data_IF_663034023987
#
_entry.id   IF_663034023987
#
_cell.length_a   1.000
_cell.length_b   1.000
_cell.length_c   1.000
_cell.angle_alpha   90.00
_cell.angle_beta   90.00
_cell.angle_gamma   90.00
#
_symmetry.space_group_name_H-M   'P 1'
#
loop_
_entity.id
_entity.type
_entity.pdbx_description
1 polymer ?
#
# COMPACT_ATOMS: atom_id res chain seq x y z
N UNK A 1 2.46 0.50 5.65
CA UNK A 1 2.76 -0.39 6.18
C UNK A 1 4.12 -0.59 6.54
N UNK A 2 5.21 -0.28 6.08
CA UNK A 2 6.69 -0.10 6.41
C UNK A 2 6.67 1.43 7.80
N UNK A 3 5.86 1.87 7.59
CA UNK A 3 5.96 3.15 9.21
C UNK A 3 5.17 2.71 9.80
N UNK A 4 4.13 1.72 10.05
CA UNK A 4 3.43 0.79 11.13
C UNK A 4 4.57 -0.14 11.72
N UNK A 5 5.26 -1.32 10.86
CA UNK A 5 6.41 -1.75 11.40
C UNK A 5 7.43 -0.70 12.30
N UNK A 6 7.84 0.23 12.09
CA UNK A 6 8.84 1.33 12.16
C UNK A 6 8.43 1.82 13.51
N UNK A 7 6.84 2.43 13.83
CA UNK A 7 6.19 3.07 15.04
C UNK A 7 5.94 2.04 15.92
N UNK A 8 5.76 0.44 15.61
CA UNK A 8 6.10 -0.60 16.74
C UNK A 8 7.24 -0.26 17.15
N UNK A 9 8.50 -0.72 16.63
CA UNK A 9 9.73 -0.42 16.80
C UNK A 9 10.58 0.77 17.71
N UNK A 10 9.32 2.09 17.94
CA UNK A 10 10.24 3.60 18.10
C UNK A 10 9.43 3.72 19.43
N UNK A 11 10.10 4.57 20.15
CA UNK A 11 9.80 4.56 21.43
C UNK A 11 10.19 6.41 21.77
N UNK A 12 10.06 6.88 22.42
CA UNK A 12 10.35 8.25 23.30
C UNK A 12 9.88 9.48 21.86
N UNK A 13 10.89 10.09 21.62
CA UNK A 13 10.86 11.00 20.18
C UNK A 13 10.26 10.59 19.46
N UNK A 14 11.14 9.22 18.51
CA UNK A 14 11.35 8.95 17.37
C UNK A 14 9.87 8.18 17.45
N UNK A 15 9.13 8.02 18.11
CA UNK A 15 7.17 7.19 18.55
C UNK A 15 6.33 8.44 18.22
N UNK A 16 7.04 9.52 19.17
CA UNK A 16 6.04 11.05 18.81
C UNK A 16 5.56 11.57 17.61
N UNK A 17 7.14 11.40 16.82
CA UNK A 17 7.12 11.79 15.70
C UNK A 17 6.39 11.45 14.54
N UNK A 18 6.86 9.87 15.02
CA UNK A 18 5.68 9.27 13.42
C UNK A 18 4.08 9.07 14.18
N UNK A 19 3.53 8.93 15.09
CA UNK A 19 2.16 9.12 15.27
C UNK A 19 1.64 10.60 15.20
N UNK A 20 2.60 11.92 15.32
CA UNK A 20 1.96 13.02 14.75
C UNK A 20 2.07 12.95 13.73
N UNK A 21 3.22 12.72 12.78
CA UNK A 21 3.09 13.05 11.55
C UNK A 21 2.05 11.87 10.84
N UNK A 22 1.67 10.47 10.80
CA UNK A 22 0.76 9.73 10.54
C UNK A 22 -0.84 10.32 11.03
N UNK A 23 -0.95 11.23 11.97
CA UNK A 23 -2.51 10.95 12.97
C UNK A 23 -2.95 10.74 13.20
N UNK A 24 -2.45 9.39 13.75
CA UNK A 24 -2.64 7.71 14.37
C UNK A 24 -2.94 8.28 16.15
N UNK A 25 -3.97 7.78 15.89
CA UNK A 25 -4.21 7.82 18.17
C UNK A 25 -3.60 6.72 18.52
N UNK A 26 -1.93 7.29 19.22
CA UNK A 26 -1.43 6.40 20.21
C UNK A 26 -1.35 5.60 21.37
N UNK A 27 -2.91 5.16 21.52
CA UNK A 27 -3.18 4.25 21.99
C UNK A 27 -2.79 3.25 21.53
N UNK A 28 -2.22 2.41 20.70
CA UNK A 28 -1.89 1.18 20.11
C UNK A 28 -2.87 0.30 18.96
N UNK A 29 -4.13 0.47 19.05
CA UNK A 29 -4.79 -0.25 18.64
C UNK A 29 -5.00 0.11 17.17
N UNK A 30 -4.15 1.13 16.45
CA UNK A 30 -3.60 0.86 15.19
C UNK A 30 -3.49 -0.63 14.78
N UNK A 31 -2.40 -0.57 15.23
CA UNK A 31 -1.52 -1.98 14.88
C UNK A 31 -2.32 -3.15 14.53
N UNK A 32 -3.83 -3.41 15.49
CA UNK A 32 -4.89 -4.67 15.77
C UNK A 32 -5.59 -4.36 14.60
N UNK A 33 -6.33 -2.94 14.12
CA UNK A 33 -7.41 -2.81 13.51
C UNK A 33 -6.27 -2.76 11.87
N UNK A 34 -5.55 -2.17 11.78
CA UNK A 34 -4.68 -2.33 10.23
C UNK A 34 -4.18 -3.35 9.91
N UNK A 35 -4.01 -4.78 11.71
CA UNK A 35 -3.50 -6.01 10.83
C UNK A 35 -4.97 -6.55 10.15
N UNK A 36 -5.78 -6.45 10.88
CA UNK A 36 -7.52 -6.90 10.59
C UNK A 36 -7.67 -6.22 9.18
N UNK A 37 -7.22 -5.26 8.87
CA UNK A 37 -7.40 -4.43 7.15
C UNK A 37 -6.90 -5.35 6.12
N UNK A 38 -5.55 -5.38 6.70
CA UNK A 38 -4.69 -6.10 5.87
C UNK A 38 -4.57 -7.89 5.51
N UNK A 39 -5.05 -8.27 6.98
CA UNK A 39 -6.00 -9.87 6.95
C UNK A 39 -6.95 -9.80 5.94
N UNK A 40 -8.18 -9.12 5.99
CA UNK A 40 -8.73 -8.91 5.33
C UNK A 40 -8.52 -8.75 3.68
N UNK A 41 -7.69 -8.14 3.40
CA UNK A 41 -7.59 -7.94 1.99
C UNK A 41 -6.56 -8.85 1.61
N UNK A 42 -5.82 -9.52 2.14
CA UNK A 42 -4.94 -10.45 1.97
C UNK A 42 -5.53 -12.18 1.76
N UNK A 43 -6.70 -12.00 2.54
CA UNK A 43 -7.62 -13.24 2.39
C UNK A 43 -8.66 -13.14 0.76
N UNK A 44 -9.11 -11.81 0.52
CA UNK A 44 -9.36 -11.97 -0.45
C UNK A 44 -8.66 -11.94 -1.87
N UNK A 45 -7.73 -11.78 -1.63
CA UNK A 45 -6.72 -11.98 -2.88
C UNK A 45 -6.13 -13.39 -2.68
N UNK A 46 -5.89 -13.80 -1.72
CA UNK A 46 -4.95 -15.06 -1.50
C UNK A 46 -5.98 -16.46 -1.52
N UNK A 47 -7.25 -16.34 -1.06
CA UNK A 47 -7.86 -17.72 -0.81
C UNK A 47 -8.80 -17.69 -2.30
N UNK A 48 -8.75 -16.97 -3.40
CA UNK A 48 -8.75 -17.59 -5.02
C UNK A 48 -7.94 -18.58 -5.08
N UNK A 49 -6.88 -18.63 -4.47
CA UNK A 49 -5.43 -19.42 -5.14
C UNK A 49 -6.01 -21.11 -4.27
N UNK A 50 -6.66 -21.04 -3.24
CA UNK A 50 -6.32 -22.30 -2.98
C UNK A 50 -7.57 -22.91 -2.30
N UNK A 51 -8.78 -22.84 -3.52
CA UNK A 51 -9.78 -23.09 -3.17
C UNK A 51 -10.52 -23.94 -4.46
N UNK A 52 -9.33 -24.77 -5.12
CA UNK A 52 -10.16 -25.33 -6.52
C UNK A 52 -8.81 -26.53 -6.63
N UNK A 53 -8.86 -27.64 -5.97
CA UNK A 53 -8.66 -29.37 -6.32
C UNK A 53 -9.28 -29.32 -7.51
N UNK A 54 -8.70 -29.66 -8.72
CA UNK A 54 -9.06 -29.74 -9.74
C UNK A 54 -10.09 -28.89 -10.81
N UNK A 55 -9.52 -27.71 -10.97
CA UNK A 55 -10.35 -26.70 -11.80
C UNK A 55 -8.98 -25.74 -11.97
N UNK A 56 -8.53 -26.01 -13.75
CA UNK A 56 -8.12 -25.27 -14.43
C UNK A 56 -7.74 -23.41 -13.34
N UNK A 57 -6.65 -23.23 -13.20
CA UNK A 57 -6.56 -22.03 -12.72
C UNK A 57 -6.72 -20.50 -13.76
N UNK A 58 -8.07 -20.12 -13.86
CA UNK A 58 -8.23 -19.36 -14.98
C UNK A 58 -7.14 -18.51 -15.36
N UNK A 59 -6.68 -17.91 -16.72
CA UNK A 59 -6.04 -17.16 -17.08
C UNK A 59 -6.10 -15.45 -16.78
N UNK A 60 -7.29 -15.48 -16.07
CA UNK A 60 -7.94 -14.12 -15.86
C UNK A 60 -8.37 -13.85 -14.50
N UNK A 61 -7.63 -14.09 -13.77
CA UNK A 61 -8.01 -14.13 -11.84
C UNK A 61 -6.75 -12.74 -11.76
N UNK A 62 -7.68 -11.93 -10.72
CA UNK A 62 -7.20 -10.34 -10.00
C UNK A 62 -5.85 -11.27 -9.24
N UNK A 63 -4.77 -9.94 -9.68
CA UNK A 63 -3.51 -10.57 -8.56
C UNK A 63 -2.85 -9.18 -8.43
N UNK A 64 -2.98 -9.07 -6.85
CA UNK A 64 -2.49 -7.82 -5.80
C UNK A 64 -1.26 -8.95 -4.57
N UNK A 65 -0.11 -8.19 -5.24
CA UNK A 65 0.89 -8.82 -4.34
C UNK A 65 1.38 -7.88 -3.32
N UNK A 66 1.32 -7.73 -1.71
CA UNK A 66 1.70 -6.66 -1.23
C UNK A 66 2.82 -7.61 -0.31
N UNK A 67 4.12 -7.50 -0.54
CA UNK A 67 5.36 -8.02 0.07
C UNK A 67 6.09 -6.81 0.58
N UNK A 68 6.53 -7.20 2.65
CA UNK A 68 6.77 -6.72 3.50
C UNK A 68 7.99 -7.81 3.96
N UNK A 69 9.83 -6.97 3.44
CA UNK A 69 10.89 -7.77 4.17
C UNK A 69 11.51 -6.69 4.78
N UNK A 70 12.04 -7.36 5.83
CA UNK A 70 13.01 -6.67 6.84
C UNK A 70 14.23 -7.58 6.65
N UNK A 71 15.40 -7.19 6.59
CA UNK A 71 16.36 -7.51 6.15
C UNK A 71 17.61 -7.09 7.15
N UNK A 72 18.58 -7.62 7.70
CA UNK A 72 19.53 -6.97 9.09
C UNK A 72 20.74 -7.58 8.38
N UNK A 73 21.88 -6.87 9.12
CA UNK A 73 23.06 -7.32 9.28
C UNK A 73 23.00 -8.44 10.30
N UNK A 74 23.87 -9.53 9.97
CA UNK A 74 24.09 -10.94 10.50
C UNK A 74 24.54 -10.19 11.91
N UNK A 75 24.64 -10.86 12.56
CA UNK A 75 24.66 -10.78 14.48
C UNK A 75 23.46 -9.75 15.05
N UNK A 76 22.78 -9.17 14.21
CA UNK A 76 21.73 -8.28 14.71
C UNK A 76 20.31 -9.06 15.05
N UNK A 77 19.69 -9.00 16.23
CA UNK A 77 18.47 -10.06 16.74
C UNK A 77 17.69 -8.96 16.95
N UNK A 78 16.60 -9.17 16.51
CA UNK A 78 14.96 -8.93 16.62
C UNK A 78 14.41 -9.27 17.95
N UNK A 79 13.80 -8.17 18.90
CA UNK A 79 13.13 -9.06 19.80
C UNK A 79 12.21 -9.81 19.58
N UNK A 80 11.98 -10.95 20.49
CA UNK A 80 10.53 -12.13 19.63
C UNK A 80 9.50 -11.65 19.85
N UNK A 81 9.39 -10.21 20.92
CA UNK A 81 7.95 -9.73 20.75
C UNK A 81 7.81 -9.11 19.47
N UNK A 82 8.61 -8.23 18.89
CA UNK A 82 9.04 -7.24 17.40
C UNK A 82 8.20 -8.39 16.77
N UNK A 83 9.25 -9.30 16.72
CA UNK A 83 9.68 -10.17 15.63
C UNK A 83 8.23 -11.22 14.91
N UNK A 84 7.51 -11.57 16.00
CA UNK A 84 6.42 -12.24 16.25
C UNK A 84 4.83 -11.31 16.01
N UNK A 85 5.29 -9.88 16.47
CA UNK A 85 3.96 -8.98 15.99
C UNK A 85 4.22 -8.44 14.09
N UNK A 86 5.20 -8.38 13.72
CA UNK A 86 5.74 -8.09 12.48
C UNK A 86 4.99 -9.27 11.14
N UNK A 87 5.35 -10.29 12.05
CA UNK A 87 5.34 -11.77 11.01
C UNK A 87 3.62 -12.03 11.03
N UNK A 88 2.88 -11.66 12.21
CA UNK A 88 1.58 -11.53 12.19
C UNK A 88 0.59 -10.11 11.83
N UNK A 89 1.19 -9.41 12.04
CA UNK A 89 0.20 -8.07 11.67
C UNK A 89 0.60 -7.60 10.59
N UNK A 90 2.07 -7.41 9.47
CA UNK A 90 2.34 -7.12 8.66
C UNK A 90 2.55 -8.23 7.57
N UNK A 91 2.27 -9.36 8.37
CA UNK A 91 2.73 -10.57 6.80
C UNK A 91 4.07 -10.30 6.83
N UNK A 92 5.45 -9.87 7.69
CA UNK A 92 6.18 -9.39 6.68
C UNK A 92 8.12 -10.28 7.30
N UNK A 93 8.18 -11.12 6.34
CA UNK A 93 9.43 -11.59 6.17
C UNK A 93 10.88 -11.29 6.72
N UNK A 94 11.03 -12.14 7.21
CA UNK A 94 12.67 -11.25 8.04
C UNK A 94 13.95 -12.30 7.65
N UNK A 95 15.16 -11.28 7.43
CA UNK A 95 16.01 -12.55 6.92
C UNK A 95 17.13 -11.44 7.68
N UNK A 96 18.45 -12.24 7.69
CA UNK A 96 19.83 -11.78 8.23
C UNK A 96 20.83 -12.06 6.86
N UNK A 97 20.97 -11.01 6.38
CA UNK A 97 22.07 -10.81 5.31
C UNK A 97 23.35 -10.48 6.12
N UNK A 98 24.47 -10.55 5.10
CA UNK A 98 25.46 -10.19 5.18
C UNK A 98 25.90 -8.56 4.72
N UNK A 99 26.01 -7.84 5.12
CA UNK A 99 26.50 -6.37 4.22
C UNK A 99 27.64 -5.79 4.11
N UNK A 100 28.77 -6.60 5.13
CA UNK A 100 30.09 -6.59 5.78
C UNK A 100 30.96 -7.36 4.46
N UNK A 101 31.99 -6.85 4.57
CA UNK A 101 33.31 -7.43 3.58
C UNK A 101 33.25 -7.50 2.00
N UNK A 102 32.68 -6.77 1.26
CA UNK A 102 32.28 -7.07 0.15
C UNK A 102 30.98 -7.70 -0.24
N UNK A 103 30.24 -8.11 0.96
CA UNK A 103 29.18 -8.68 0.65
C UNK A 103 27.78 -8.02 0.13
N UNK A 104 28.27 -6.72 -0.15
CA UNK A 104 26.83 -5.44 -0.25
C UNK A 104 26.09 -6.43 -1.40
N UNK A 105 26.96 -6.53 -2.49
CA UNK A 105 26.20 -6.86 -3.80
C UNK A 105 25.67 -8.04 -3.61
N UNK A 106 25.69 -8.99 -2.56
CA UNK A 106 25.52 -10.41 -2.77
C UNK A 106 24.11 -9.79 -2.25
N UNK A 107 23.81 -9.26 -1.12
CA UNK A 107 23.13 -8.60 -0.42
C UNK A 107 21.87 -8.11 -1.10
N UNK A 108 22.18 -7.16 -1.68
CA UNK A 108 21.01 -6.37 -3.13
C UNK A 108 20.68 -7.12 -3.81
N UNK A 109 21.25 -8.24 -4.70
CA UNK A 109 20.85 -9.25 -5.39
C UNK A 109 19.54 -10.00 -4.59
N UNK A 110 20.30 -10.79 -3.20
CA UNK A 110 19.15 -11.34 -2.63
C UNK A 110 18.11 -10.47 -2.53
N UNK A 111 17.57 -9.16 -1.68
CA UNK A 111 17.08 -8.31 -1.62
C UNK A 111 16.06 -7.92 -3.29
N UNK A 112 16.93 -8.20 -4.32
CA UNK A 112 15.92 -7.65 -5.63
C UNK A 112 15.52 -8.42 -5.78
N UNK A 113 16.07 -9.98 -6.34
CA UNK A 113 15.77 -11.60 -6.27
C UNK A 113 14.12 -11.75 -5.24
N UNK A 114 14.45 -11.69 -4.19
CA UNK A 114 13.18 -11.64 -3.63
C UNK A 114 11.79 -10.84 -3.52
N UNK A 115 11.87 -9.49 -4.27
CA UNK A 115 10.74 -8.46 -4.23
C UNK A 115 10.37 -9.36 -5.98
N UNK A 116 11.26 -9.85 -6.85
CA UNK A 116 10.95 -9.66 -7.89
C UNK A 116 10.04 -10.85 -8.05
N UNK A 117 10.46 -12.07 -7.07
CA UNK A 117 9.43 -13.10 -6.86
C UNK A 117 8.13 -12.66 -6.41
N UNK A 118 7.94 -11.64 -5.23
CA UNK A 118 7.00 -11.57 -4.49
C UNK A 118 6.06 -10.38 -5.55
N UNK A 119 6.77 -10.33 -6.51
CA UNK A 119 5.72 -9.14 -7.47
C UNK A 119 6.02 -10.07 -8.68
N UNK A 120 5.99 -11.21 -9.28
CA UNK A 120 5.81 -12.27 -10.49
C UNK A 120 7.26 -11.78 -11.02
N UNK A 121 7.97 -10.97 -11.40
CA UNK A 121 9.19 -10.44 -12.28
C UNK A 121 8.55 -9.31 -12.79
N UNK A 122 8.09 -7.83 -11.93
CA UNK A 122 7.22 -7.20 -12.11
C UNK A 122 8.57 -5.64 -11.70
N UNK A 123 8.93 -6.01 -10.60
CA UNK A 123 9.77 -4.86 -9.75
C UNK A 123 10.98 -6.11 -9.82
N UNK A 124 11.98 -5.75 -10.86
CA UNK A 124 13.44 -6.72 -10.92
C UNK A 124 14.01 -5.65 -10.06
N UNK A 125 14.13 -4.43 -9.58
CA UNK A 125 14.89 -4.06 -8.88
C UNK A 125 14.42 -2.96 -7.79
N UNK A 126 14.75 -2.97 -6.76
CA UNK A 126 14.30 -2.06 -5.82
C UNK A 126 15.99 -1.34 -5.17
N UNK A 127 16.96 -1.71 -5.44
CA UNK A 127 18.20 -1.45 -4.66
C UNK A 127 18.94 -1.52 -5.68
N UNK A 128 19.28 -0.46 -6.33
CA UNK A 128 20.01 0.13 -7.25
C UNK A 128 21.77 -0.48 -6.98
N UNK A 129 22.32 0.37 -5.79
CA UNK A 129 23.92 -0.02 -6.23
C UNK A 129 23.90 -0.61 -4.59
N UNK A 130 25.64 -0.92 -4.57
CA UNK A 130 25.76 -1.62 -3.39
C UNK A 130 25.25 -1.59 -2.01
N UNK A 131 24.82 -2.38 -1.05
CA UNK A 131 24.66 -1.83 -0.12
C UNK A 131 25.84 -1.37 0.55
N UNK A 132 25.87 -0.40 1.50
CA UNK A 132 27.05 -0.10 2.43
C UNK A 132 27.12 -0.86 3.60
N UNK A 133 28.51 -1.14 3.79
CA UNK A 133 28.79 -2.04 5.09
C UNK A 133 28.33 -1.40 5.93
N UNK A 134 27.68 -0.03 6.75
CA UNK A 134 27.77 0.59 7.80
C UNK A 134 26.01 0.03 7.89
N UNK A 135 25.31 -0.49 6.81
CA UNK A 135 23.95 -0.67 6.78
C UNK A 135 23.59 -1.45 7.65
N UNK A 136 22.97 -0.93 9.01
CA UNK A 136 22.24 -2.39 9.62
C UNK A 136 20.70 -2.87 9.63
N UNK A 137 20.20 -2.51 9.05
CA UNK A 137 18.96 -2.55 8.79
C UNK A 137 18.27 -2.15 7.51
N UNK A 138 17.56 -2.80 6.36
CA UNK A 138 16.70 -2.57 5.28
C UNK A 138 15.62 -2.81 5.74
N UNK A 139 14.21 -1.64 5.54
CA UNK A 139 13.54 -2.33 5.10
C UNK A 139 12.42 -1.97 3.79
N UNK A 140 11.81 -2.96 3.24
CA UNK A 140 11.58 -3.17 1.70
C UNK A 140 9.60 -3.16 1.97
N UNK A 141 8.92 -2.12 1.45
CA UNK A 141 7.87 -2.46 0.89
C UNK A 141 8.00 -2.59 -0.53
N UNK A 142 6.83 -3.46 -1.39
CA UNK A 142 6.55 -3.73 -2.81
C UNK A 142 5.10 -3.63 -3.14
N UNK A 143 4.47 -3.46 -3.63
CA UNK A 143 3.04 -3.22 -3.74
C UNK A 143 2.69 -3.71 -5.66
N UNK A 144 2.40 -4.83 -5.99
CA UNK A 144 2.16 -4.84 -7.05
C UNK A 144 0.52 -5.28 -7.77
N UNK A 145 0.01 -4.35 -8.37
CA UNK A 145 -1.31 -4.51 -8.32
C UNK A 145 -1.58 -4.80 -10.08
N UNK A 146 -2.38 -5.99 -10.44
CA UNK A 146 -2.85 -6.32 -11.24
C UNK A 146 -4.20 -7.02 -11.38
N UNK A 147 -5.11 -6.19 -11.87
CA UNK A 147 -6.82 -6.79 -12.01
C UNK A 147 -7.09 -6.42 -13.25
N UNK A 148 -8.38 -6.67 -13.56
CA UNK A 148 -9.08 -7.21 -14.86
C UNK A 148 -10.41 -5.87 -14.26
N UNK A 149 -11.23 -5.27 -15.59
CA UNK A 149 -11.71 -3.99 -14.51
C UNK A 149 -13.46 -5.38 -15.46
N UNK A 150 -14.54 -4.73 -14.55
CA UNK A 150 -15.48 -5.29 -14.21
C UNK A 150 -16.19 -5.33 -15.64
N UNK A 151 -16.15 -3.73 -16.18
CA UNK A 151 -16.41 -3.85 -17.80
C UNK A 151 -15.39 -3.08 -18.15
N UNK A 152 -14.72 -4.01 -19.24
CA UNK A 152 -13.67 -3.62 -20.09
C UNK A 152 -13.43 -2.38 -21.00
N UNK A 153 -12.27 -1.83 -21.06
CA UNK A 153 -12.88 -0.92 -22.43
C UNK A 153 -12.69 -1.72 -23.49
N UNK A 154 -13.41 -1.31 -24.77
CA UNK A 154 -13.70 -1.80 -25.57
C UNK A 154 -12.02 -1.78 -26.89
N UNK A 155 -11.86 -2.83 -27.17
CA UNK A 155 -10.50 -3.42 -27.23
C UNK A 155 -10.43 -3.23 -29.21
N UNK A 156 -9.28 -2.88 -29.41
CA UNK A 156 -9.93 -1.68 -30.88
C UNK A 156 -10.22 -0.31 -30.84
N UNK A 157 -10.77 -0.08 -29.69
CA UNK A 157 -11.97 1.10 -29.79
C UNK A 157 -10.94 2.54 -29.21
N UNK A 158 -9.61 2.19 -28.85
CA UNK A 158 -8.49 2.99 -28.47
C UNK A 158 -8.18 3.70 -29.59
N UNK A 159 -8.32 5.53 -29.35
CA UNK A 159 -7.56 5.78 -30.94
C UNK A 159 -6.78 7.18 -29.78
N UNK A 160 -5.93 7.79 -30.99
CA UNK A 160 -4.97 8.74 -30.47
C UNK A 160 -5.90 10.19 -30.20
N UNK A 161 -5.70 10.11 -29.24
CA UNK A 161 -6.38 11.44 -28.52
C UNK A 161 -5.01 12.59 -28.04
N UNK A 162 -5.38 13.61 -27.86
CA UNK A 162 -4.91 15.03 -26.94
C UNK A 162 -5.23 14.71 -25.27
N UNK A 163 -3.49 14.98 -24.41
CA UNK A 163 -3.73 15.31 -23.28
C UNK A 163 -3.38 16.94 -22.77
N UNK A 164 -4.07 17.29 -22.10
CA UNK A 164 -3.73 19.02 -21.43
C UNK A 164 -3.48 19.33 -20.60
N UNK A 165 -1.94 19.52 -20.18
CA UNK A 165 -1.37 18.92 -18.82
C UNK A 165 -1.85 20.37 -18.66
N UNK A 166 -2.03 21.99 -19.50
CA UNK A 166 -1.91 23.54 -19.07
C UNK A 166 -3.63 23.72 -18.76
N UNK A 167 -4.50 22.62 -19.22
CA UNK A 167 -5.93 23.11 -19.51
C UNK A 167 -5.83 23.57 -21.03
N UNK A 168 -7.48 23.46 -21.59
CA UNK A 168 -7.68 22.72 -22.77
C UNK A 168 -7.36 23.65 -23.90
N UNK A 169 -7.29 24.99 -23.44
CA UNK A 169 -6.34 25.92 -24.47
C UNK A 169 -5.20 25.94 -24.68
N UNK A 170 -4.14 25.39 -23.88
CA UNK A 170 -2.89 25.20 -23.90
C UNK A 170 -2.41 24.76 -24.84
N UNK A 171 -0.97 23.79 -24.58
CA UNK A 171 -0.29 23.56 -25.71
C UNK A 171 -0.58 21.81 -25.10
N UNK A 172 -1.23 21.08 -26.39
CA UNK A 172 -1.45 19.60 -25.66
C UNK A 172 -0.20 18.70 -25.85
N UNK A 173 -0.22 17.59 -25.34
CA UNK A 173 0.76 16.07 -25.75
C UNK A 173 -0.49 15.26 -26.70
N UNK A 174 0.26 15.06 -27.63
CA UNK A 174 -0.44 14.83 -28.43
C UNK A 174 -0.19 13.02 -28.98
N UNK A 175 -0.50 12.62 -29.52
CA UNK A 175 -0.99 10.81 -29.73
C UNK A 175 -1.13 9.81 -28.56
N UNK A 176 -1.57 10.50 -27.49
CA UNK A 176 -2.04 9.69 -26.40
C UNK A 176 -3.01 8.55 -26.67
N UNK A 177 -2.92 7.22 -26.56
CA UNK A 177 -3.87 6.19 -26.40
C UNK A 177 -4.50 6.48 -25.33
N UNK A 178 -6.37 6.78 -26.07
CA UNK A 178 -7.23 7.24 -25.37
C UNK A 178 -8.15 6.02 -25.33
N UNK A 179 -8.47 5.12 -24.26
CA UNK A 179 -9.29 3.72 -23.84
C UNK A 179 -10.66 4.63 -23.47
N UNK A 180 -11.65 4.04 -24.34
CA UNK A 180 -13.23 4.07 -24.70
C UNK A 180 -13.95 2.98 -24.23
N UNK A 181 -14.67 3.24 -22.35
CA UNK A 181 -16.12 2.25 -22.55
C UNK A 181 -17.19 2.98 -22.21
N UNK A 182 -17.85 2.75 -22.43
CA UNK A 182 -19.67 2.98 -22.12
C UNK A 182 -20.04 1.71 -21.37
N UNK A 183 -20.81 1.93 -20.19
CA UNK A 183 -21.75 1.40 -19.42
C UNK A 183 -22.16 1.99 -17.70
N UNK A 184 -22.73 1.50 -17.31
CA UNK A 184 -23.17 2.00 -16.16
C UNK A 184 -22.16 1.99 -14.46
N UNK A 185 -22.27 3.56 -14.23
CA UNK A 185 -20.78 3.01 -13.36
C UNK A 185 -21.54 4.05 -12.31
N UNK A 186 -20.53 3.99 -11.16
CA UNK A 186 -21.13 5.13 -10.14
C UNK A 186 -20.78 6.66 -10.59
N UNK A 187 -21.03 7.54 -10.47
CA UNK A 187 -20.87 8.77 -10.90
C UNK A 187 -21.44 9.81 -9.99
N UNK A 188 -20.64 10.66 -9.59
CA UNK A 188 -21.17 12.29 -8.60
C UNK A 188 -20.36 13.17 -9.52
N UNK A 189 -20.86 14.66 -9.37
CA UNK A 189 -20.59 15.60 -9.69
C UNK A 189 -20.85 16.62 -8.51
N UNK A 190 -19.23 16.78 -7.98
CA UNK A 190 -19.25 18.15 -6.78
C UNK A 190 -19.45 19.65 -7.23
N UNK A 191 -20.26 20.07 -7.20
CA UNK A 191 -20.71 22.04 -7.71
C UNK A 191 -19.62 22.02 -6.41
N UNK A 192 -19.38 22.09 -5.31
CA UNK A 192 -18.61 22.89 -3.90
C UNK A 192 -17.50 22.79 -4.41
N UNK A 193 -17.03 21.91 -5.08
CA UNK A 193 -15.60 22.10 -5.43
C UNK A 193 -15.15 21.17 -7.04
N UNK A 194 -16.09 21.81 -7.77
CA UNK A 194 -15.84 22.12 -9.06
C UNK A 194 -15.48 20.57 -9.97
N UNK A 195 -15.82 19.41 -9.48
CA UNK A 195 -14.75 18.54 -9.95
C UNK A 195 -16.41 16.96 -9.93
N UNK A 196 -15.88 16.14 -11.26
CA UNK A 196 -16.92 14.86 -11.21
C UNK A 196 -15.43 13.78 -10.84
N UNK A 197 -16.59 12.91 -10.35
CA UNK A 197 -15.86 11.70 -9.63
C UNK A 197 -16.71 10.82 -10.69
N UNK A 198 -15.42 9.41 -11.05
CA UNK A 198 -16.22 8.30 -11.54
C UNK A 198 -15.70 7.04 -10.82
N UNK A 199 -16.56 5.55 -10.50
CA UNK A 199 -16.18 4.43 -9.96
C UNK A 199 -15.75 3.50 -11.00
N UNK A 200 -14.26 3.01 -11.19
CA UNK A 200 -14.36 1.74 -12.40
C UNK A 200 -14.12 0.75 -11.59
N UNK A 201 -14.93 -0.17 -11.58
CA UNK A 201 -15.14 -1.32 -10.25
C UNK A 201 -14.39 -2.53 -11.03
N UNK A 202 -13.18 -2.56 -9.94
CA UNK A 202 -12.53 -4.31 -11.28
C UNK A 202 -13.24 -5.42 -10.95
N UNK A 203 -13.32 -6.23 -11.76
CA UNK A 203 -14.20 -7.47 -11.67
C UNK A 203 -13.94 -8.21 -10.10
N UNK A 204 -14.88 -8.84 -9.74
CA UNK A 204 -14.89 -9.55 -8.50
C UNK A 204 -15.64 -8.31 -7.95
N UNK A 205 -15.32 -6.85 -8.10
CA UNK A 205 -16.08 -5.83 -7.03
C UNK A 205 -14.96 -5.46 -6.01
N UNK A 206 -14.19 -6.30 -5.66
CA UNK A 206 -12.98 -6.25 -4.75
C UNK A 206 -12.22 -4.89 -4.49
N UNK A 207 -11.84 -4.35 -5.21
CA UNK A 207 -11.58 -2.84 -5.59
C UNK A 207 -12.14 -2.29 -6.65
N UNK A 208 -12.02 -0.50 -6.57
CA UNK A 208 -12.57 0.23 -7.53
C UNK A 208 -11.69 1.45 -8.37
N UNK A 209 -11.52 1.55 -9.32
CA UNK A 209 -10.43 2.67 -9.42
C UNK A 209 -11.50 3.82 -9.29
N UNK A 210 -11.48 5.14 -8.56
CA UNK A 210 -11.78 6.42 -8.91
C UNK A 210 -10.96 7.06 -9.62
N UNK A 211 -11.57 7.90 -10.31
CA UNK A 211 -10.97 9.26 -10.99
C UNK A 211 -11.79 10.34 -10.22
N UNK A 212 -11.09 11.31 -10.17
CA UNK A 212 -11.73 12.64 -9.66
C UNK A 212 -11.17 13.93 -10.44
N UNK A 213 -11.40 14.14 -11.44
CA UNK A 213 -11.56 14.99 -12.54
C UNK A 213 -11.97 16.49 -12.37
N UNK A 214 -11.03 17.76 -11.95
CA UNK A 214 -11.70 18.98 -11.95
C UNK A 214 -11.98 19.43 -12.87
N UNK A 215 -13.20 20.28 -13.19
CA UNK A 215 -13.69 20.62 -14.43
C UNK A 215 -13.08 21.69 -15.24
N UNK A 216 -11.98 22.52 -14.75
CA UNK A 216 -10.81 23.22 -15.91
C UNK A 216 -9.40 22.41 -15.29
N UNK A 217 -9.37 21.36 -15.45
CA UNK A 217 -8.20 20.96 -14.77
C UNK A 217 -6.86 21.32 -15.23
N UNK A 218 -5.98 21.41 -14.74
CA UNK A 218 -4.56 21.99 -15.29
C UNK A 218 -3.50 21.49 -13.94
N UNK A 219 -2.00 21.76 -14.29
CA UNK A 219 -1.41 21.01 -13.45
C UNK A 219 -1.02 22.18 -11.83
N UNK A 220 -1.42 23.34 -12.47
CA UNK A 220 -1.05 24.62 -11.41
C UNK A 220 -2.66 24.10 -10.46
N UNK A 221 -4.22 24.01 -11.49
CA UNK A 221 -5.78 24.02 -10.35
C UNK A 221 -5.60 22.41 -10.13
N UNK A 222 -4.71 21.33 -10.52
CA UNK A 222 -4.78 19.99 -9.70
C UNK A 222 -3.70 19.98 -8.62
N UNK A 223 -2.85 20.88 -8.68
CA UNK A 223 -1.77 21.17 -7.61
C UNK A 223 -2.67 21.82 -6.12
N UNK A 224 -3.66 23.05 -7.04
CA UNK A 224 -4.18 23.70 -5.51
C UNK A 224 -5.44 22.25 -5.21
N UNK A 225 -5.67 22.08 -6.03
CA UNK A 225 -7.01 20.79 -5.64
C UNK A 225 -6.17 19.92 -4.56
N UNK A 226 -5.62 19.79 -4.60
CA UNK A 226 -4.62 18.57 -3.61
C UNK A 226 -4.42 19.32 -2.76
N UNK A 227 -4.61 20.37 -2.40
CA UNK A 227 -4.09 21.28 -0.82
C UNK A 227 -5.43 21.62 -0.16
N UNK A 228 -6.44 21.18 -0.69
CA UNK A 228 -7.61 21.42 -0.29
C UNK A 228 -8.72 20.37 0.24
N UNK A 229 -8.54 19.50 -0.58
CA UNK A 229 -9.03 17.65 -0.64
C UNK A 229 -8.70 16.89 0.26
N UNK A 230 -9.05 16.18 1.48
CA UNK A 230 -8.55 15.20 1.79
C UNK A 230 -9.38 13.92 1.99
N UNK A 231 -9.02 13.11 3.04
CA UNK A 231 -9.92 11.35 3.02
C UNK A 231 -10.97 11.72 3.29
N UNK A 232 -11.31 12.34 4.42
CA UNK A 232 -12.95 12.67 4.32
C UNK A 232 -13.52 13.26 3.38
N UNK A 233 -13.52 14.16 2.72
CA UNK A 233 -14.04 15.01 1.17
C UNK A 233 -13.99 13.81 0.40
N UNK A 234 -13.18 13.00 -0.05
CA UNK A 234 -13.04 12.20 -1.30
C UNK A 234 -13.78 10.87 -0.81
N UNK A 235 -14.12 10.54 0.63
CA UNK A 235 -15.28 9.46 1.25
C UNK A 235 -16.36 9.97 0.90
N UNK A 236 -16.71 11.47 1.39
CA UNK A 236 -17.97 12.18 1.09
C UNK A 236 -18.60 11.93 -0.68
N UNK A 237 -17.50 12.16 -1.36
CA UNK A 237 -17.94 11.98 -2.25
C UNK A 237 -18.43 10.99 -3.01
N UNK A 238 -17.35 9.46 -2.47
CA UNK A 238 -17.51 8.04 -3.13
C UNK A 238 -18.99 7.61 -2.78
N UNK A 239 -19.30 8.10 -1.23
CA UNK A 239 -20.71 7.84 -0.92
C UNK A 239 -21.52 8.41 -1.53
N UNK A 240 -21.47 9.64 -2.26
CA UNK A 240 -22.44 9.54 -3.28
C UNK A 240 -22.69 9.81 -4.38
N UNK A 241 -21.92 8.89 -4.97
CA UNK A 241 -21.88 8.78 -6.13
C UNK A 241 -23.49 7.35 -6.30
N UNK A 242 -23.77 7.82 -7.55
CA UNK A 242 -24.94 6.75 -8.31
C UNK A 242 -24.27 6.30 -9.69
N UNK A 243 -25.19 4.71 -9.33
CA UNK A 243 -25.04 4.47 -11.02
C UNK A 243 -25.72 5.16 -11.93
N UNK A 244 -25.11 5.76 -12.85
CA UNK A 244 -25.40 6.22 -13.93
C UNK A 244 -24.63 5.95 -15.59
N UNK A 245 -25.41 6.64 -16.83
CA UNK A 245 -25.16 6.01 -17.94
C UNK A 245 -24.21 6.77 -18.29
N UNK A 246 -22.52 6.19 -18.12
CA UNK A 246 -21.38 7.22 -18.99
C UNK A 246 -20.27 6.62 -19.61
N UNK A 247 -20.00 7.53 -20.67
CA UNK A 247 -18.95 6.91 -21.82
C UNK A 247 -17.60 7.75 -21.38
N UNK A 248 -16.65 6.45 -20.88
CA UNK A 248 -15.57 7.21 -20.49
C UNK A 248 -14.35 7.41 -21.60
N UNK A 249 -13.63 8.21 -21.61
CA UNK A 249 -12.23 8.17 -22.48
C UNK A 249 -11.44 8.36 -21.26
N UNK A 250 -10.26 7.80 -21.23
CA UNK A 250 -9.09 7.59 -20.14
C UNK A 250 -8.07 6.93 -20.73
N UNK A 251 -6.95 8.38 -20.56
CA UNK A 251 -5.59 7.52 -21.32
C UNK A 251 -5.17 5.94 -20.98
N UNK A 252 -4.29 5.50 -21.22
CA UNK A 252 -3.46 4.24 -21.44
C UNK A 252 -2.26 4.57 -20.69
N UNK A 253 -1.64 4.28 -19.38
CA UNK A 253 -0.82 4.18 -18.80
C UNK A 253 -0.18 3.02 -17.95
N UNK A 254 1.24 3.16 -17.54
CA UNK A 254 1.77 2.43 -16.75
C UNK A 254 2.89 3.03 -16.23
N UNK A 255 2.49 3.11 -14.50
CA UNK A 255 3.30 3.93 -13.44
C UNK A 255 4.50 2.55 -12.60
N UNK A 256 5.32 3.73 -12.73
CA UNK A 256 6.91 2.33 -12.25
C UNK A 256 7.08 3.76 -11.59
N UNK A 257 7.00 3.85 -10.05
CA UNK A 257 7.34 4.74 -9.17
C UNK A 257 8.26 3.73 -7.92
N UNK A 258 9.15 4.54 -7.80
CA UNK A 258 10.75 4.28 -6.51
C UNK A 258 10.75 5.58 -5.75
N UNK A 259 10.05 5.40 -4.89
CA UNK A 259 10.31 6.68 -4.04
C UNK A 259 11.32 6.23 -2.97
N UNK A 260 12.40 6.95 -2.25
CA UNK A 260 12.99 7.47 -0.85
C UNK A 260 11.80 8.17 0.09
N UNK A 261 10.87 7.31 1.22
CA UNK A 261 10.50 8.42 1.69
C UNK A 261 10.98 9.30 2.63
N UNK A 262 12.18 9.26 2.82
CA UNK A 262 13.20 10.01 3.68
C UNK A 262 12.68 11.38 3.95
N UNK A 263 12.88 11.95 2.86
CA UNK A 263 12.92 13.72 2.39
C UNK A 263 11.57 13.91 3.02
N UNK A 264 10.29 13.49 2.20
CA UNK A 264 9.19 13.45 2.59
C UNK A 264 7.99 13.21 4.00
N UNK A 265 9.41 12.25 4.97
CA UNK A 265 8.81 12.19 6.09
C UNK A 265 9.56 12.95 6.94
N UNK A 266 11.09 13.54 6.71
CA UNK A 266 11.32 14.87 7.64
C UNK A 266 10.93 15.91 7.08
N UNK A 267 9.68 16.28 6.07
CA UNK A 267 8.85 17.46 5.93
C UNK A 267 7.71 17.60 6.17
N UNK A 268 7.63 15.98 7.20
CA UNK A 268 6.40 16.04 8.07
C UNK A 268 6.64 15.52 9.32
N UNK A 269 7.68 16.64 9.53
CA UNK A 269 8.62 16.13 11.00
C UNK A 269 9.07 14.94 12.16
N UNK A 270 9.21 14.24 11.16
CA UNK A 270 9.93 12.73 11.10
C UNK A 270 11.01 12.96 11.09
N UNK A 271 11.98 13.42 12.02
CA UNK A 271 13.53 13.29 11.79
C UNK A 271 14.36 12.51 13.05
N UNK A 272 13.75 12.76 14.19
CA UNK A 272 14.85 11.70 14.80
C UNK A 272 14.97 9.90 14.29
N UNK A 273 14.27 9.50 13.78
CA UNK A 273 13.81 8.47 12.98
C UNK A 273 15.52 8.00 11.87
N UNK A 274 15.81 9.11 11.27
CA UNK A 274 17.11 9.46 10.54
C UNK A 274 18.04 9.92 11.40
N UNK A 275 18.13 10.00 12.42
CA UNK A 275 19.18 10.66 13.34
C UNK A 275 20.07 9.70 14.16
N UNK A 276 21.30 9.14 13.81
CA UNK A 276 21.89 8.04 14.39
C UNK A 276 22.03 8.05 15.56
N UNK A 277 21.72 9.37 16.60
CA UNK A 277 22.16 9.89 18.10
C UNK A 277 20.65 9.76 18.78
N UNK A 278 19.49 10.59 17.75
CA UNK A 278 17.94 10.49 18.08
C UNK A 278 17.46 9.31 18.37
N UNK A 279 17.59 8.72 17.14
CA UNK A 279 16.84 7.51 16.61
C UNK A 279 16.94 6.63 17.63
N UNK A 280 15.33 6.36 18.32
CA UNK A 280 15.06 5.22 19.52
C UNK A 280 14.12 4.62 18.82
N UNK A 281 15.10 3.21 18.40
CA UNK A 281 14.32 1.54 17.94
C UNK A 281 14.81 1.13 18.69
N UNK A 282 14.73 0.90 19.90
CA UNK A 282 15.50 0.11 20.88
C UNK A 282 14.38 -0.89 21.77
N UNK A 283 12.84 -0.84 21.33
CA UNK A 283 12.04 -2.06 20.86
C UNK A 283 12.26 -3.10 19.76
N UNK A 284 12.64 -2.41 19.11
CA UNK A 284 12.97 -3.18 17.51
C UNK A 284 13.99 -4.60 17.75
N UNK A 285 15.14 -4.07 18.15
CA UNK A 285 16.65 -4.90 18.38
C UNK A 285 16.65 -5.14 19.51
N UNK A 286 16.98 -6.17 19.63
CA UNK A 286 17.76 -7.09 20.90
C UNK A 286 19.28 -6.50 20.94
N UNK A 287 19.71 -5.60 22.05
CA UNK A 287 20.94 -5.62 22.58
C UNK A 287 21.49 -6.42 23.26
N UNK A 288 22.33 -7.23 22.53
CA UNK A 288 23.13 -8.69 23.42
C UNK A 288 23.30 -8.08 24.93
N UNK A 289 22.34 -8.59 25.88
CA UNK A 289 22.67 -8.92 27.06
C UNK A 289 23.39 -9.90 27.09
N UNK A 290 24.61 -10.50 26.89
CA UNK A 290 25.35 -11.35 28.08
C UNK A 290 25.37 -11.64 29.26
N UNK A 291 24.00 -12.39 29.39
CA UNK A 291 23.77 -12.18 31.08
C UNK A 291 22.33 -12.58 31.35
N UNK A 292 22.44 -14.36 31.75
CA UNK A 292 20.51 -14.65 32.17
C UNK A 292 19.67 -14.11 32.03
N UNK A 293 19.06 -15.43 31.44
CA UNK A 293 17.89 -15.35 30.79
C UNK A 293 16.75 -15.19 32.19
N UNK A 294 15.91 -14.10 32.37
CA UNK A 294 15.03 -13.93 33.40
C UNK A 294 13.86 -15.20 33.47
N UNK A 295 14.05 -15.95 34.50
CA UNK A 295 12.74 -16.93 34.53
C UNK A 295 11.68 -16.37 33.66
N UNK A 296 11.41 -16.44 32.65
CA UNK A 296 9.85 -16.10 32.04
C UNK A 296 9.04 -16.77 33.05
N UNK A 297 7.75 -16.03 33.62
CA UNK A 297 6.66 -16.84 33.98
C UNK A 297 5.84 -17.95 33.38
N UNK A 298 5.75 -19.34 33.56
CA UNK A 298 5.04 -20.34 32.53
C UNK A 298 3.29 -19.82 32.52
N UNK A 299 3.29 -19.07 33.68
CA UNK A 299 1.72 -18.96 33.25
C UNK A 299 0.86 -18.25 31.87
N UNK A 300 1.95 -16.93 31.18
CA UNK A 300 1.26 -16.24 30.15
C UNK A 300 1.33 -16.81 28.57
N UNK A 301 2.07 -18.44 29.15
CA UNK A 301 2.27 -18.99 27.50
C UNK A 301 0.81 -20.09 26.96
N UNK A 302 0.02 -19.85 27.86
CA UNK A 302 -0.91 -21.01 27.78
C UNK A 302 -2.12 -20.65 26.96
N UNK A 303 -2.16 -19.24 26.72
CA UNK A 303 -3.40 -18.80 25.99
C UNK A 303 -3.53 -18.79 24.08
N UNK A 304 -1.90 -19.04 23.89
CA UNK A 304 -1.25 -19.36 22.50
C UNK A 304 -1.48 -20.61 21.71
N UNK A 305 -1.78 -21.51 22.01
CA UNK A 305 -1.18 -23.06 21.75
C UNK A 305 -2.71 -23.90 21.75
N UNK A 306 -3.76 -23.12 20.67
CA UNK A 306 -4.88 -24.42 20.12
C UNK A 306 -5.79 -23.04 19.15
N UNK A 307 -5.54 -23.67 18.08
CA UNK A 307 -6.94 -23.69 17.43
C UNK A 307 -8.45 -24.73 17.06
N UNK A 308 -8.37 -24.93 18.30
CA UNK A 308 -9.47 -26.02 18.34
C UNK A 308 -10.65 -26.12 19.83
N UNK A 309 -10.36 -24.97 20.52
CA UNK A 309 -11.06 -24.58 21.84
C UNK A 309 -12.26 -24.08 21.93
N UNK A 310 -12.58 -23.40 20.72
CA UNK A 310 -13.71 -22.33 20.57
C UNK A 310 -15.29 -23.15 20.86
N UNK A 311 -15.48 -24.44 21.03
CA UNK A 311 -16.55 -25.11 21.11
C UNK A 311 -17.21 -25.03 22.51
N UNK A 312 -16.68 -24.96 23.38
CA UNK A 312 -16.98 -25.34 25.25
C UNK A 312 -17.09 -24.49 25.95
N UNK A 313 -16.19 -23.05 25.82
CA UNK A 313 -16.35 -21.68 27.09
C UNK A 313 -17.36 -20.49 26.82
N UNK A 314 -18.36 -21.10 26.16
CA UNK A 314 -19.55 -20.05 25.73
C UNK A 314 -20.30 -20.31 27.70
N UNK A 315 -19.32 -19.52 28.61
CA UNK A 315 -19.99 -18.98 29.97
C UNK A 315 -18.91 -18.58 31.09
N UNK A 316 -18.78 -17.11 31.21
CA UNK A 316 -17.82 -16.58 32.08
C UNK A 316 -16.19 -16.35 31.68
N UNK A 317 -15.97 -15.22 31.19
CA UNK A 317 -15.07 -14.50 31.81
C UNK A 317 -14.70 -13.52 31.15
N UNK A 318 -14.93 -12.14 31.61
CA UNK A 318 -14.88 -10.79 30.48
C UNK A 318 -13.34 -10.32 31.08
N UNK A 319 -12.45 -10.50 30.36
CA UNK A 319 -11.19 -10.09 30.67
C UNK A 319 -10.78 -8.75 29.66
N UNK A 320 -10.28 -7.25 29.79
CA UNK A 320 -10.20 -6.69 28.71
C UNK A 320 -9.56 -6.53 27.38
N UNK A 321 -9.19 -5.54 26.46
CA UNK A 321 -8.30 -6.01 25.34
C UNK A 321 -7.02 -5.36 25.20
N UNK A 322 -6.01 -4.63 26.49
CA UNK A 322 -5.10 -4.09 26.11
C UNK A 322 -3.24 -4.36 26.55
N UNK A 323 -3.53 -6.03 27.05
CA UNK A 323 -2.31 -6.59 27.42
C UNK A 323 -1.04 -6.93 26.63
N UNK A 324 -1.17 -6.60 25.56
CA UNK A 324 -0.41 -7.07 24.33
C UNK A 324 0.81 -5.10 23.94
N UNK A 325 0.54 -4.42 24.23
CA UNK A 325 1.24 -3.12 24.56
C UNK A 325 2.12 -2.60 25.62
N UNK A 326 1.03 -3.07 26.51
CA UNK A 326 1.64 -2.73 28.22
C UNK A 326 3.14 -3.24 28.62
N UNK A 327 2.78 -4.59 28.24
CA UNK A 327 4.59 -4.99 28.44
C UNK A 327 5.51 -4.62 27.21
N UNK A 328 5.65 -4.11 25.95
CA UNK A 328 6.59 -3.71 25.33
C UNK A 328 6.75 -2.17 25.63
N UNK A 329 6.24 -1.58 26.38
CA UNK A 329 6.25 -0.10 26.97
C UNK A 329 6.90 0.02 28.34
N UNK A 330 7.25 -1.23 28.92
CA UNK A 330 7.70 -1.19 30.42
C UNK A 330 9.57 -1.85 30.65
N UNK A 331 10.12 -2.02 29.75
CA UNK A 331 11.35 -2.56 29.35
C UNK A 331 12.12 -1.48 28.88
N UNK A 332 11.60 0.18 29.18
CA UNK A 332 12.86 1.34 28.73
C UNK A 332 13.37 1.58 30.01
N UNK A 333 14.19 1.15 30.59
CA UNK A 333 14.96 2.10 31.29
C UNK A 333 16.04 1.87 31.71
N UNK A 334 17.03 2.85 31.56
CA UNK A 334 18.80 3.11 32.49
C UNK A 334 19.73 1.94 31.55
N UNK A 335 20.49 2.69 30.30
CA UNK A 335 21.95 2.19 30.56
C UNK A 335 22.42 3.55 29.50
N UNK A 336 23.05 4.60 29.57
CA UNK A 336 23.77 4.95 29.08
C UNK A 336 25.40 4.19 28.78
N UNK A 337 25.60 3.23 27.57
CA UNK A 337 26.33 2.08 26.79
C UNK A 337 26.59 2.83 25.58
N UNK A 338 27.29 2.60 24.78
CA UNK A 338 27.14 3.08 23.24
C UNK A 338 26.85 1.66 22.71
N UNK A 339 25.23 2.23 22.56
CA UNK A 339 24.46 0.23 22.01
C UNK A 339 24.78 0.98 20.63
N UNK A 340 24.83 0.15 19.95
CA UNK A 340 24.69 -0.53 18.22
C UNK A 340 23.16 -0.01 17.85
N UNK A 341 23.16 1.72 18.01
CA UNK A 341 21.84 2.26 17.71
C UNK A 341 21.60 2.03 16.23
N UNK A 342 20.28 1.17 16.09
CA UNK A 342 20.05 0.91 14.48
C UNK A 342 19.07 2.11 14.72
N UNK A 343 19.54 3.12 13.42
CA UNK A 343 18.04 4.23 12.05
C UNK A 343 18.14 3.73 11.10
N UNK A 344 17.22 3.95 10.67
CA UNK A 344 16.77 3.86 9.36
C UNK A 344 17.15 5.18 8.57
N UNK A 345 18.18 5.17 7.15
CA UNK A 345 19.06 5.68 6.73
C UNK A 345 18.23 5.93 5.39
N UNK A 346 17.43 4.86 4.53
CA UNK A 346 16.23 4.77 3.37
C UNK A 346 15.03 4.14 4.02
N UNK A 347 13.95 4.51 3.56
CA UNK A 347 12.68 3.46 2.92
C UNK A 347 12.53 3.71 1.53
N UNK A 348 12.88 2.80 0.87
CA UNK A 348 12.30 1.92 -0.44
C UNK A 348 11.00 1.50 -0.50
N UNK A 349 10.31 2.61 -1.21
CA UNK A 349 8.56 2.23 -1.80
C UNK A 349 8.60 2.56 -2.94
N UNK A 350 8.44 1.18 -3.71
CA UNK A 350 8.44 0.97 -5.26
C UNK A 350 7.01 0.46 -5.06
N UNK A 351 6.48 0.82 -6.40
CA UNK A 351 5.11 0.91 -6.83
C UNK A 351 4.98 0.86 -8.69
N UNK A 352 4.19 -0.41 -9.49
CA UNK A 352 4.08 -0.83 -10.30
C UNK A 352 2.97 -1.13 -10.83
N UNK A 353 1.85 0.07 -11.36
CA UNK A 353 0.23 -0.05 -11.75
C UNK A 353 0.00 0.20 -13.30
N UNK A 354 -0.41 -0.42 -14.21
CA UNK A 354 -0.78 -0.88 -15.24
C UNK A 354 -2.42 -0.63 -15.53
N UNK A 355 -2.55 0.72 -16.12
CA UNK A 355 -4.29 1.00 -16.22
C UNK A 355 -3.95 0.23 -18.49
N UNK A 356 -4.41 -0.65 -18.41
CA UNK A 356 -4.86 -0.72 -20.04
C UNK A 356 -6.40 -1.66 -20.82
N UNK A 357 -7.11 -1.87 -21.38
CA UNK A 357 -7.98 -2.10 -21.49
C UNK A 357 -8.66 -3.52 -21.03
N UNK A 358 -7.63 -3.96 -20.18
CA UNK A 358 -8.29 -5.67 -20.15
C UNK A 358 -9.26 -6.13 -19.32
N UNK A 359 -9.75 -6.61 -19.71
CA UNK A 359 -11.30 -7.82 -18.84
C UNK A 359 -11.32 -8.69 -20.07
N UNK A 360 -10.50 -9.55 -19.91
CA UNK A 360 -9.94 -10.75 -20.80
C UNK A 360 -11.18 -11.61 -21.63
N UNK A 361 -11.00 -11.69 -22.62
CA UNK A 361 -11.39 -12.91 -23.44
C UNK A 361 -12.89 -13.14 -24.27
N UNK A 362 -13.64 -13.04 -23.13
CA UNK A 362 -15.09 -12.96 -23.32
C UNK A 362 -15.99 -11.95 -23.97
N UNK A 363 -14.90 -10.71 -24.24
CA UNK A 363 -15.57 -9.53 -24.41
C UNK A 363 -16.04 -10.17 -25.68
N UNK A 364 -15.05 -10.98 -27.00
CA UNK A 364 -15.53 -11.04 -28.35
C UNK A 364 -16.86 -11.17 -28.45
N UNK A 365 -17.67 -11.99 -27.78
CA UNK A 365 -18.82 -12.10 -27.76
C UNK A 365 -19.95 -10.82 -27.17
N UNK A 366 -19.76 -10.37 -26.47
CA UNK A 366 -20.69 -9.39 -26.18
C UNK A 366 -20.26 -7.80 -27.09
N UNK A 367 -19.22 -7.83 -27.66
CA UNK A 367 -19.50 -7.00 -28.32
C UNK A 367 -20.12 -6.72 -29.89
N UNK A 368 -21.08 -7.80 -29.96
CA UNK A 368 -22.27 -8.19 -30.64
C UNK A 368 -23.21 -7.52 -30.25
N UNK A 369 -23.67 -7.02 -29.49
CA UNK A 369 -25.02 -6.35 -28.58
C UNK A 369 -24.57 -5.03 -27.99
N UNK A 370 -24.10 -4.54 -28.63
CA UNK A 370 -24.56 -2.54 -27.93
C UNK A 370 -25.75 -2.64 -28.55
N UNK A 371 -26.58 -2.96 -27.05
CA UNK A 371 -27.83 -2.41 -27.24
C UNK A 371 -27.31 -0.69 -27.01
N UNK A 372 -28.29 -0.15 -27.81
CA UNK A 372 -28.30 1.81 -27.08
C UNK A 372 -28.72 2.03 -25.54
N UNK A 373 -27.11 2.10 -25.36
CA UNK A 373 -27.61 2.93 -24.27
C UNK A 373 -27.54 4.01 -24.02
N UNK A 374 -28.51 4.65 -23.62
CA UNK A 374 -28.66 6.26 -24.06
C UNK A 374 -28.04 6.94 -22.86
N UNK A 375 -26.62 7.86 -23.67
CA UNK A 375 -25.49 7.95 -22.65
C UNK A 375 -25.55 9.05 -22.04
N UNK A 376 -26.00 9.33 -20.65
CA UNK A 376 -26.50 10.44 -19.85
C UNK A 376 -25.25 11.86 -19.60
N UNK A 377 -23.55 10.64 -19.27
CA UNK A 377 -22.84 11.79 -19.14
C UNK A 377 -21.39 11.38 -20.08
N UNK A 378 -20.70 12.21 -20.40
CA UNK A 378 -19.69 11.83 -20.95
C UNK A 378 -18.27 12.56 -20.09
N UNK A 379 -17.73 11.51 -20.14
CA UNK A 379 -16.36 12.03 -18.80
C UNK A 379 -15.10 11.62 -19.84
N UNK A 380 -14.48 12.84 -20.37
CA UNK A 380 -13.18 12.80 -21.42
C UNK A 380 -12.06 13.29 -20.07
N UNK A 381 -11.05 12.38 -19.78
CA UNK A 381 -10.13 12.66 -19.08
C UNK A 381 -8.86 12.50 -19.72
N UNK A 382 -8.92 13.56 -20.53
CA UNK A 382 -7.51 14.60 -20.99
C UNK A 382 -6.92 15.79 -20.73
N UNK A 383 -7.20 15.42 -19.41
CA UNK A 383 -6.46 16.83 -18.59
C UNK A 383 -5.98 16.44 -16.98
N UNK A 384 -5.15 16.72 -16.13
CA UNK A 384 -4.88 16.62 -14.85
C UNK A 384 -5.70 16.26 -14.32
N UNK A 385 -5.93 15.02 -12.99
CA UNK A 385 -6.46 13.92 -12.70
C UNK A 385 -6.37 13.60 -11.93
N UNK A 386 -6.69 13.48 -10.35
CA UNK A 386 -6.39 12.67 -9.08
C UNK A 386 -7.31 10.92 -9.18
N UNK A 387 -6.44 9.63 -9.06
CA UNK A 387 -7.17 8.62 -9.12
C UNK A 387 -6.60 8.10 -7.33
N UNK A 388 -7.90 7.35 -7.07
CA UNK A 388 -7.80 6.09 -6.42
C UNK A 388 -8.42 5.13 -6.47
N UNK A 389 -7.36 3.96 -6.21
CA UNK A 389 -7.48 2.86 -6.36
C UNK A 389 -8.34 1.88 -4.71
N UNK A 390 -9.22 2.11 -4.45
CA UNK A 390 -9.67 1.48 -3.24
C UNK A 390 -10.36 0.12 -2.52
N UNK A 391 -9.68 -0.54 -1.79
CA UNK A 391 -10.59 -2.09 -1.53
C UNK A 391 -11.88 -1.65 -1.26
N UNK A 392 -12.96 -2.34 -1.70
CA UNK A 392 -14.26 -1.78 -1.47
C UNK A 392 -15.03 -2.42 0.04
N UNK A 393 -14.17 -3.04 0.60
CA UNK A 393 -14.90 -3.45 1.69
C UNK A 393 -14.29 -2.80 2.90
N UNK A 394 -12.82 -2.74 2.93
CA UNK A 394 -11.85 -2.03 4.08
C UNK A 394 -11.79 -0.73 3.99
N UNK A 395 -12.56 -0.41 2.27
CA UNK A 395 -12.18 1.28 2.30
C UNK A 395 -10.90 1.50 2.35
N UNK A 396 -9.59 0.75 2.51
CA UNK A 396 -8.18 0.89 2.54
C UNK A 396 -7.81 1.13 0.80
N UNK A 397 -7.34 2.79 0.79
CA UNK A 397 -6.37 3.35 -0.36
C UNK A 397 -5.29 1.98 -0.33
N UNK A 398 -5.74 1.76 -1.90
CA UNK A 398 -4.03 0.84 -2.00
C UNK A 398 -3.17 1.36 -2.91
N UNK A 399 -3.82 2.50 -4.03
CA UNK A 399 -3.24 3.42 -4.59
C UNK A 399 -4.29 4.80 -4.57
N UNK A 400 -3.28 5.67 -4.51
CA UNK A 400 -3.70 7.21 -4.62
C UNK A 400 -2.48 7.99 -5.03
N UNK A 401 -2.48 9.13 -6.57
CA UNK A 401 -1.99 9.81 -6.83
C UNK A 401 -2.45 10.72 -7.79
N UNK A 402 -2.03 11.93 -8.59
CA UNK A 402 -1.99 12.88 -9.18
C UNK A 402 -1.37 12.40 -10.75
N UNK A 403 -2.13 12.58 -11.87
CA UNK A 403 -1.45 12.18 -13.10
C UNK A 403 -1.39 13.28 -13.45
N UNK A 404 -0.21 14.27 -13.89
CA UNK A 404 -0.19 15.60 -14.40
C UNK A 404 0.30 15.32 -16.14
N UNK A 405 0.81 14.00 -16.36
CA UNK A 405 1.15 13.63 -17.70
C UNK A 405 1.12 11.86 -17.90
N UNK A 406 0.10 11.33 -18.39
CA UNK A 406 -0.22 10.53 -18.43
C UNK A 406 1.10 9.11 -19.46
N UNK A 407 2.01 9.89 -20.17
CA UNK A 407 3.27 9.46 -20.64
C UNK A 407 4.38 9.20 -19.95
N UNK A 408 4.30 9.82 -18.48
CA UNK A 408 5.46 9.60 -17.97
C UNK A 408 5.36 8.78 -16.46
#
# INVERSE_FOLDING_TARGET
MVLGELLLGANGKTSKELVDAFGIDGNGEFHNEFGKLVDEFSRTYQLRGLRRRHIQVSPNTHKISIANGIFLQTGINLRPNYQSTVRRIYRSEISNLDFRQASGMQARDYINNWVERKTQGKIHQIIGEEIPEDKKMIIVNALYFHSFWKTPFIKGATTRGNFYPDGIHSKSISDIPMMIVTGVFPYYESTDYGCRIIGLPYKGNDAVMYIILPNDSSRKSLQAFQTEVNADVIQGWIQRTELRSVMVSLPKMHFQSAVNLKEALKAKGVHSLFDSKECDLSSMVATDTTGSIPQDNKDDYIYLINPRVDAIESKRTRFPPNRLMHNLRTFGRSSEQLKDNVFVENILHKVDLNINEAGAEGAAVTATTLSRVDVEEDLEVNSPFLFLVQHTKTKLALFYGAVFDPTS
#
